data_IF_994838374407
#
_entry.id   IF_994838374407
#
_cell.length_a   1.000
_cell.length_b   1.000
_cell.length_c   1.000
_cell.angle_alpha   90.00
_cell.angle_beta   90.00
_cell.angle_gamma   90.00
#
_symmetry.space_group_name_H-M   'P 1'
#
loop_
_entity.id
_entity.type
_entity.pdbx_description
1 polymer ?
#
# COMPACT_ATOMS: atom_id res chain seq x y z
N UNK A 1 8.73 4.53 8.84
CA UNK A 1 10.45 4.02 8.78
C UNK A 1 11.56 4.37 7.71
N UNK A 2 11.42 5.73 6.65
CA UNK A 2 11.90 5.84 5.66
C UNK A 2 13.56 5.48 5.54
N UNK A 3 14.21 4.34 4.88
CA UNK A 3 15.06 4.29 4.02
C UNK A 3 15.34 5.28 3.27
N UNK A 4 16.41 6.10 3.23
CA UNK A 4 17.02 7.11 2.67
C UNK A 4 16.88 6.29 1.42
N UNK A 5 15.42 6.98 0.36
CA UNK A 5 15.10 7.09 -0.66
C UNK A 5 15.95 8.10 -1.42
N UNK A 6 16.90 8.40 -1.93
CA UNK A 6 17.45 9.04 -2.83
C UNK A 6 16.10 9.78 -3.69
N UNK A 7 15.96 10.96 -4.01
CA UNK A 7 15.40 11.15 -4.68
C UNK A 7 16.01 11.45 -6.42
N UNK A 8 14.79 11.26 -7.37
CA UNK A 8 15.46 11.88 -8.83
C UNK A 8 15.32 12.83 -9.30
N UNK A 9 16.53 13.26 -9.07
CA UNK A 9 17.05 14.77 -9.90
C UNK A 9 17.25 15.07 -11.06
N UNK A 10 17.02 13.69 -12.25
CA UNK A 10 17.37 13.78 -13.78
C UNK A 10 16.22 13.59 -14.32
N UNK A 11 15.62 13.54 -14.98
CA UNK A 11 14.45 13.43 -15.93
C UNK A 11 14.60 12.59 -17.33
N UNK A 12 16.32 12.36 -17.27
CA UNK A 12 16.67 10.81 -18.06
C UNK A 12 16.26 9.34 -17.35
N UNK A 13 15.69 8.78 -18.34
CA UNK A 13 15.74 7.00 -17.99
C UNK A 13 16.83 6.75 -18.22
N UNK A 14 17.57 5.76 -16.72
CA UNK A 14 18.61 5.07 -16.77
C UNK A 14 18.92 4.11 -18.00
N UNK A 15 20.19 3.95 -18.93
CA UNK A 15 20.49 2.58 -19.28
C UNK A 15 19.70 1.39 -18.73
N UNK A 16 20.32 1.13 -17.13
CA UNK A 16 19.92 0.15 -16.26
C UNK A 16 18.21 -0.52 -16.12
N UNK A 17 17.44 0.91 -16.68
CA UNK A 17 15.75 0.75 -16.88
C UNK A 17 15.69 -0.03 -18.17
N UNK A 18 16.34 0.66 -19.18
CA UNK A 18 15.95 0.21 -20.25
C UNK A 18 16.31 -1.26 -20.63
N UNK A 19 17.46 -1.31 -20.09
CA UNK A 19 18.24 -2.92 -20.11
C UNK A 19 17.08 -3.79 -19.85
N UNK A 20 16.65 -3.87 -18.52
CA UNK A 20 15.38 -4.84 -18.02
C UNK A 20 14.52 -4.75 -18.57
N UNK A 21 13.82 -3.46 -19.41
CA UNK A 21 12.19 -3.88 -20.36
C UNK A 21 13.14 -4.51 -21.54
N UNK A 22 14.00 -4.41 -22.25
CA UNK A 22 14.51 -5.04 -23.40
C UNK A 22 14.47 -6.86 -22.82
N UNK A 23 15.30 -6.91 -21.85
CA UNK A 23 15.14 -8.51 -21.18
C UNK A 23 14.24 -9.03 -20.93
N UNK A 24 12.94 -8.03 -20.27
CA UNK A 24 11.62 -8.84 -20.01
C UNK A 24 11.06 -8.90 -21.07
N UNK A 25 11.02 -8.47 -22.23
CA UNK A 25 10.47 -8.80 -23.56
C UNK A 25 10.87 -9.38 -24.21
N UNK A 26 12.28 -9.76 -24.95
CA UNK A 26 13.02 -10.82 -25.87
C UNK A 26 13.42 -11.42 -25.09
N UNK A 27 13.92 -11.81 -23.84
CA UNK A 27 15.36 -12.75 -23.19
C UNK A 27 14.86 -13.49 -22.36
N UNK A 28 13.38 -13.61 -22.11
CA UNK A 28 12.48 -14.82 -21.42
C UNK A 28 12.72 -15.01 -19.42
N UNK A 29 13.01 -12.88 -19.33
CA UNK A 29 13.44 -12.49 -18.23
C UNK A 29 12.62 -13.23 -17.38
N UNK A 30 11.07 -13.42 -17.61
CA UNK A 30 10.07 -13.91 -16.37
C UNK A 30 9.75 -15.29 -16.67
N UNK A 31 10.77 -15.75 -17.28
CA UNK A 31 10.52 -17.45 -16.86
C UNK A 31 10.78 -18.26 -15.44
N UNK A 32 11.77 -17.47 -14.95
CA UNK A 32 11.91 -18.48 -13.54
C UNK A 32 12.81 -16.73 -12.73
N UNK A 33 12.80 -17.72 -11.45
CA UNK A 33 13.43 -16.33 -10.39
C UNK A 33 14.89 -16.36 -10.57
N UNK A 34 15.50 -17.37 -11.14
CA UNK A 34 17.42 -17.48 -11.37
C UNK A 34 17.20 -16.53 -12.94
N UNK A 35 16.61 -16.58 -14.07
CA UNK A 35 16.31 -15.57 -15.03
C UNK A 35 16.28 -14.35 -15.00
N UNK A 36 15.34 -13.94 -14.00
CA UNK A 36 14.83 -12.53 -13.14
C UNK A 36 16.13 -12.05 -12.98
N UNK A 37 16.71 -13.00 -11.75
CA UNK A 37 17.70 -12.49 -11.10
C UNK A 37 18.75 -12.24 -12.01
N UNK A 38 19.24 -12.76 -12.85
CA UNK A 38 20.52 -13.14 -13.41
C UNK A 38 20.16 -12.18 -14.30
N UNK A 39 18.94 -11.18 -15.50
CA UNK A 39 18.67 -10.31 -16.12
C UNK A 39 19.02 -9.28 -14.96
N UNK A 40 18.23 -8.86 -13.55
CA UNK A 40 18.03 -8.03 -13.07
C UNK A 40 20.02 -7.26 -12.76
N UNK A 41 20.85 -8.49 -12.44
CA UNK A 41 22.56 -8.26 -12.34
C UNK A 41 23.17 -7.83 -13.52
N UNK A 42 22.65 -8.52 -14.95
CA UNK A 42 23.49 -8.40 -15.95
C UNK A 42 23.35 -6.93 -16.25
N UNK A 43 21.62 -6.48 -16.19
CA UNK A 43 21.07 -4.82 -16.16
C UNK A 43 22.15 -3.78 -15.09
N UNK A 44 22.86 -4.61 -13.97
CA UNK A 44 23.44 -3.41 -13.14
C UNK A 44 22.54 -3.34 -11.67
N UNK A 45 21.59 -4.26 -11.62
CA UNK A 45 21.03 -4.06 -10.02
C UNK A 45 21.38 -5.09 -9.44
N UNK A 46 21.27 -4.76 -8.07
CA UNK A 46 21.71 -5.60 -6.53
C UNK A 46 20.97 -6.24 -5.89
N UNK A 47 20.74 -7.00 -5.53
CA UNK A 47 19.56 -7.65 -4.50
C UNK A 47 20.13 -6.88 -2.95
N UNK A 48 18.96 -6.76 -3.16
CA UNK A 48 18.99 -5.99 -1.27
C UNK A 48 18.37 -6.69 -0.48
N UNK A 49 18.76 -6.19 0.91
CA UNK A 49 18.62 -6.61 2.31
C UNK A 49 17.22 -7.53 2.30
N UNK A 50 16.34 -6.82 2.06
CA UNK A 50 14.53 -7.54 1.63
C UNK A 50 14.28 -8.46 0.14
N UNK A 51 14.10 -9.67 0.43
CA UNK A 51 13.91 -10.31 -0.41
C UNK A 51 12.77 -9.67 -1.83
N UNK A 52 13.19 -10.13 -3.16
CA UNK A 52 12.34 -9.12 -4.05
C UNK A 52 12.76 -7.57 -4.25
N UNK A 53 13.59 -7.16 -3.28
CA UNK A 53 13.91 -5.21 -3.83
C UNK A 53 15.47 -5.85 -4.02
N UNK A 54 15.67 -4.68 -5.14
CA UNK A 54 16.90 -4.63 -5.71
C UNK A 54 16.83 -2.84 -6.33
N UNK A 55 18.25 -2.47 -5.76
CA UNK A 55 19.05 -1.62 -5.79
C UNK A 55 19.93 -0.75 -6.99
N UNK A 56 20.27 0.10 -7.46
CA UNK A 56 21.29 0.18 -8.56
C UNK A 56 22.09 1.78 -8.06
N UNK A 57 23.21 0.99 -7.73
CA UNK A 57 24.50 1.79 -7.28
C UNK A 57 24.83 2.78 -7.98
N UNK A 58 24.38 2.85 -9.30
CA UNK A 58 24.49 4.25 -10.50
C UNK A 58 23.16 4.75 -9.92
N UNK A 59 21.87 4.78 -9.61
CA UNK A 59 20.96 5.46 -10.05
C UNK A 59 20.14 5.32 -8.92
N UNK A 60 20.62 5.62 -7.81
CA UNK A 60 20.07 5.67 -6.37
C UNK A 60 18.47 6.22 -6.35
N UNK A 61 18.20 7.11 -6.98
CA UNK A 61 16.89 7.33 -7.19
C UNK A 61 15.50 6.20 -8.02
N UNK A 62 16.34 5.18 -8.12
CA UNK A 62 15.55 3.77 -9.17
C UNK A 62 15.88 2.63 -7.95
N UNK A 63 15.00 2.26 -7.95
CA UNK A 63 14.70 0.54 -7.49
C UNK A 63 13.57 -0.15 -7.90
N UNK A 64 13.82 -1.59 -8.01
CA UNK A 64 13.03 -2.66 -8.45
C UNK A 64 12.95 -3.34 -7.37
N UNK A 65 11.38 -4.07 -7.42
CA UNK A 65 10.79 -4.91 -6.26
C UNK A 65 10.21 -5.93 -7.70
N UNK A 66 10.25 -7.11 -7.08
CA UNK A 66 9.85 -8.20 -7.96
C UNK A 66 9.54 -9.54 -7.01
N UNK A 67 8.44 -10.42 -7.99
CA UNK A 67 8.25 -11.65 -7.39
C UNK A 67 8.55 -12.58 -8.11
N UNK A 68 9.15 -14.07 -7.46
CA UNK A 68 9.22 -15.26 -7.71
C UNK A 68 7.97 -15.52 -8.87
N UNK A 69 7.03 -15.72 -8.37
CA UNK A 69 5.69 -16.37 -8.69
C UNK A 69 4.44 -16.13 -8.55
N UNK A 70 4.03 -15.44 -9.83
CA UNK A 70 4.29 -15.72 -10.75
C UNK A 70 5.76 -15.04 -10.81
N UNK A 71 6.98 -14.91 -11.81
CA UNK A 71 7.94 -13.99 -11.99
C UNK A 71 7.17 -12.40 -12.44
N UNK A 72 7.66 -11.75 -11.56
CA UNK A 72 7.19 -10.29 -12.24
C UNK A 72 7.90 -9.09 -11.74
N UNK A 73 8.22 -7.93 -12.25
CA UNK A 73 8.96 -6.83 -11.78
C UNK A 73 7.85 -5.65 -12.00
N UNK A 74 8.51 -4.46 -10.99
CA UNK A 74 7.82 -3.14 -10.80
C UNK A 74 9.54 -2.70 -10.75
N UNK A 75 9.67 -1.31 -11.33
CA UNK A 75 10.53 -0.49 -11.40
C UNK A 75 9.72 0.79 -10.92
N UNK A 76 10.12 1.28 -9.59
CA UNK A 76 9.95 2.27 -9.05
C UNK A 76 10.82 3.63 -9.09
N UNK A 77 10.73 4.99 -9.54
CA UNK A 77 10.92 6.35 -9.41
C UNK A 77 10.71 7.50 -8.40
N UNK A 78 10.85 8.04 -7.35
CA UNK A 78 10.11 9.14 -6.86
C UNK A 78 10.84 10.11 -6.37
N UNK A 79 10.14 11.54 -7.12
CA UNK A 79 10.91 12.80 -7.18
C UNK A 79 10.02 13.98 -7.15
N UNK A 80 10.82 15.29 -7.91
CA UNK A 80 10.20 16.13 -8.36
C UNK A 80 8.85 15.72 -9.41
N UNK A 81 8.06 16.38 -8.94
CA UNK A 81 6.95 15.94 -10.51
C UNK A 81 7.26 16.17 -11.76
N UNK A 82 8.02 17.61 -12.23
CA UNK A 82 8.47 17.63 -13.53
C UNK A 82 9.44 16.69 -14.08
N UNK A 83 10.77 16.23 -13.04
CA UNK A 83 11.56 15.03 -13.07
C UNK A 83 10.69 13.39 -13.66
N UNK A 84 9.90 13.23 -12.67
CA UNK A 84 9.02 12.02 -12.58
C UNK A 84 8.41 11.93 -13.57
N UNK A 85 7.38 12.77 -14.60
CA UNK A 85 6.49 13.00 -15.20
C UNK A 85 7.92 12.85 -16.81
N UNK A 86 8.04 13.57 -16.39
CA UNK A 86 9.33 13.63 -17.70
C UNK A 86 10.00 11.76 -18.38
N UNK A 87 10.56 11.66 -17.08
CA UNK A 87 10.93 9.99 -17.21
C UNK A 87 9.49 9.27 -17.76
N UNK A 88 8.57 9.40 -17.55
CA UNK A 88 6.78 8.82 -17.70
C UNK A 88 7.12 8.99 -18.94
N UNK A 89 6.70 9.99 -19.46
CA UNK A 89 6.56 10.64 -21.17
C UNK A 89 7.91 9.76 -21.87
N UNK A 90 9.24 9.99 -21.24
CA UNK A 90 10.05 8.96 -22.20
C UNK A 90 10.37 7.62 -22.09
N UNK A 91 9.69 7.13 -20.76
CA UNK A 91 9.09 5.33 -20.94
C UNK A 91 8.57 5.06 -21.88
N UNK A 92 7.28 5.92 -21.78
CA UNK A 92 6.12 5.55 -22.97
C UNK A 92 6.08 5.69 -24.30
N UNK A 93 7.40 6.62 -24.91
CA UNK A 93 7.26 7.07 -25.62
C UNK A 93 8.89 5.72 -26.60
N UNK A 94 9.40 4.95 -25.70
CA UNK A 94 10.37 4.21 -25.62
C UNK A 94 9.78 2.89 -25.97
N UNK A 95 8.56 2.49 -25.32
CA UNK A 95 7.65 1.31 -25.39
C UNK A 95 6.94 1.47 -26.93
N UNK A 96 6.21 2.60 -27.24
CA UNK A 96 5.61 2.93 -28.27
C UNK A 96 6.47 2.80 -29.97
N UNK A 97 7.93 3.13 -29.37
CA UNK A 97 9.07 2.94 -31.01
C UNK A 97 9.84 2.10 -31.24
N UNK A 98 9.16 0.89 -30.33
CA UNK A 98 9.92 -0.39 -30.53
C UNK A 98 11.40 -0.70 -29.79
N UNK A 99 11.70 0.16 -28.72
CA UNK A 99 13.22 0.77 -27.83
C UNK A 99 13.20 -0.47 -27.02
N UNK A 100 11.99 -1.56 -26.76
CA UNK A 100 12.69 -2.98 -26.14
C UNK A 100 12.80 -3.99 -27.21
N UNK A 101 12.78 -3.83 -28.21
CA UNK A 101 13.74 -4.99 -29.18
C UNK A 101 12.37 -5.44 -30.22
N UNK A 102 11.14 -5.24 -29.96
CA UNK A 102 9.78 -5.72 -30.11
C UNK A 102 8.67 -4.26 -30.16
N UNK A 103 7.88 -4.43 -30.96
CA UNK A 103 6.90 -3.19 -31.21
C UNK A 103 6.03 -3.95 -29.94
N UNK A 104 5.44 -3.13 -28.98
CA UNK A 104 4.52 -3.43 -28.01
C UNK A 104 2.86 -3.06 -28.86
N UNK A 105 2.10 -3.58 -28.65
CA UNK A 105 0.82 -3.54 -28.66
C UNK A 105 0.07 -2.15 -27.91
N UNK A 106 0.08 -1.14 -28.03
CA UNK A 106 -0.47 0.01 -26.90
C UNK A 106 -2.75 -0.31 -27.21
N UNK A 107 -3.01 -0.28 -26.13
CA UNK A 107 -4.39 -0.26 -24.90
C UNK A 107 -4.49 0.87 -24.50
N UNK A 108 -5.75 1.86 -25.73
CA UNK A 108 -5.87 2.76 -24.43
C UNK A 108 -7.07 2.01 -24.31
N UNK A 109 -6.97 2.21 -22.79
CA UNK A 109 -8.38 2.18 -22.34
C UNK A 109 -8.96 3.13 -21.23
N UNK A 110 -9.62 3.94 -21.89
CA UNK A 110 -10.72 5.56 -21.99
C UNK A 110 -10.82 5.58 -20.23
N UNK A 111 -11.18 4.51 -19.72
CA UNK A 111 -11.68 4.57 -18.50
C UNK A 111 -10.26 4.14 -17.06
N UNK A 112 -9.12 4.27 -18.33
CA UNK A 112 -8.14 3.86 -17.16
C UNK A 112 -6.59 4.99 -17.91
N UNK A 113 -6.60 6.06 -18.43
CA UNK A 113 -5.91 6.91 -19.17
C UNK A 113 -4.83 7.24 -18.01
N UNK A 114 -4.86 7.25 -17.12
CA UNK A 114 -3.63 7.09 -15.57
C UNK A 114 -2.57 6.41 -15.77
N UNK A 115 -2.80 4.94 -15.91
CA UNK A 115 -2.19 3.58 -16.57
C UNK A 115 -2.35 2.88 -18.41
N UNK A 116 -1.57 3.67 -18.84
CA UNK A 116 -1.40 3.01 -20.03
C UNK A 116 -0.58 1.64 -19.79
N UNK A 117 -1.46 0.93 -20.76
CA UNK A 117 -0.99 -0.53 -20.72
C UNK A 117 -0.25 -0.72 -22.16
N UNK A 118 0.76 -2.16 -22.48
CA UNK A 118 1.80 -2.27 -24.02
C UNK A 118 1.75 -3.74 -23.81
N UNK A 119 1.11 -4.22 -24.71
CA UNK A 119 1.14 -6.00 -24.45
C UNK A 119 1.77 -6.56 -25.83
N UNK A 120 2.48 -7.95 -25.23
CA UNK A 120 2.83 -8.56 -26.32
C UNK A 120 1.86 -9.84 -25.82
N UNK A 121 2.52 -10.99 -26.91
CA UNK A 121 1.89 -12.21 -26.93
C UNK A 121 1.92 -13.12 -25.17
N UNK A 122 3.59 -12.30 -24.89
CA UNK A 122 3.96 -13.31 -23.72
C UNK A 122 3.91 -12.20 -22.32
N UNK A 123 3.96 -11.04 -22.63
CA UNK A 123 4.02 -9.98 -21.50
C UNK A 123 3.77 -8.57 -21.85
N UNK A 124 2.85 -8.40 -20.92
CA UNK A 124 2.32 -6.75 -20.47
C UNK A 124 3.12 -5.82 -19.44
N UNK A 125 3.33 -4.99 -19.93
CA UNK A 125 4.00 -3.98 -19.67
C UNK A 125 3.23 -2.51 -19.18
N UNK A 126 2.87 -2.34 -17.78
CA UNK A 126 2.32 -1.07 -18.11
C UNK A 126 2.71 0.36 -16.91
N UNK A 127 2.46 1.59 -16.96
CA UNK A 127 3.03 2.35 -16.36
C UNK A 127 2.23 3.37 -15.79
N UNK A 128 2.51 3.82 -14.21
CA UNK A 128 1.34 4.75 -13.34
C UNK A 128 2.25 5.73 -13.39
N UNK A 129 1.82 6.70 -13.16
CA UNK A 129 2.52 7.99 -12.25
C UNK A 129 0.95 8.28 -11.36
N UNK A 130 1.66 8.92 -9.92
CA UNK A 130 0.85 9.53 -9.37
C UNK A 130 1.37 10.51 -8.52
N UNK A 131 0.42 11.60 -8.16
CA UNK A 131 -0.67 11.81 -8.78
C UNK A 131 -0.53 12.09 -9.82
N UNK A 132 -1.61 11.56 -10.73
CA UNK A 132 -2.30 11.69 -11.84
C UNK A 132 -3.61 12.53 -12.10
N UNK A 133 -4.07 13.71 -12.74
CA UNK A 133 -2.73 14.23 -13.57
C UNK A 133 -2.20 15.37 -13.01
N UNK A 134 -1.04 15.97 -13.32
CA UNK A 134 0.06 16.75 -12.56
C UNK A 134 -0.70 17.58 -11.82
N UNK A 135 -0.80 18.01 -10.15
CA UNK A 135 -0.86 18.83 -9.52
C UNK A 135 -1.19 20.20 -9.74
N UNK A 136 -2.35 21.00 -9.44
CA UNK A 136 -2.60 22.01 -10.04
C UNK A 136 -1.54 23.21 -9.14
N UNK A 137 -0.85 24.09 -9.65
CA UNK A 137 0.43 24.87 -8.92
C UNK A 137 -0.07 24.98 -7.60
N UNK A 138 0.59 24.61 -6.26
CA UNK A 138 0.34 24.76 -4.65
C UNK A 138 0.51 26.19 -4.75
N UNK A 139 -0.21 26.80 -4.25
CA UNK A 139 0.48 28.27 -3.31
C UNK A 139 1.74 27.93 -2.81
N UNK A 140 2.83 28.95 -2.71
CA UNK A 140 3.85 28.71 -2.23
C UNK A 140 4.38 28.30 -0.83
N UNK A 141 3.62 28.97 -0.42
CA UNK A 141 3.00 28.47 1.07
C UNK A 141 3.28 26.81 1.57
N UNK A 142 2.53 26.07 0.35
CA UNK A 142 1.93 24.61 0.41
C UNK A 142 2.96 23.87 -0.21
N UNK A 143 4.03 24.14 -1.13
CA UNK A 143 4.74 23.34 -1.81
C UNK A 143 5.80 22.40 -1.21
N UNK A 144 6.15 22.71 0.57
CA UNK A 144 6.36 21.96 0.94
C UNK A 144 5.59 20.65 1.61
N UNK A 145 4.46 20.67 1.19
CA UNK A 145 3.39 19.62 2.03
C UNK A 145 3.36 19.00 0.54
N UNK A 146 3.90 19.53 -0.91
CA UNK A 146 3.43 18.17 -2.38
C UNK A 146 4.04 16.77 -1.65
N UNK A 147 2.94 15.78 -1.48
CA UNK A 147 3.99 14.48 -1.80
C UNK A 147 5.19 14.13 -2.82
N UNK A 148 5.99 13.32 -3.40
CA UNK A 148 6.74 13.57 -4.03
C UNK A 148 6.15 12.65 -5.03
N UNK A 149 6.30 12.72 -6.18
CA UNK A 149 5.60 12.27 -6.93
C UNK A 149 5.96 11.00 -7.36
N UNK A 150 5.52 9.91 -7.56
CA UNK A 150 6.28 8.30 -8.15
C UNK A 150 5.78 7.85 -9.48
N UNK A 151 6.60 6.96 -9.97
CA UNK A 151 6.33 6.00 -11.23
C UNK A 151 6.72 4.99 -10.92
N UNK A 152 5.50 4.45 -11.43
CA UNK A 152 5.63 2.95 -11.69
C UNK A 152 5.57 1.92 -12.51
N UNK A 153 6.24 1.54 -13.33
CA UNK A 153 6.41 0.71 -14.38
C UNK A 153 6.53 -0.94 -13.76
N UNK A 154 5.33 -1.15 -14.21
CA UNK A 154 5.54 -2.80 -14.08
C UNK A 154 5.34 -3.03 -15.27
N UNK A 155 6.03 -4.71 -15.35
CA UNK A 155 6.21 -5.66 -15.95
C UNK A 155 5.79 -7.33 -15.74
N UNK A 156 5.07 -7.75 -16.08
CA UNK A 156 4.55 -9.24 -15.92
C UNK A 156 4.15 -9.83 -16.91
N UNK A 157 3.79 -11.39 -16.74
CA UNK A 157 3.69 -12.08 -17.74
C UNK A 157 1.87 -12.12 -17.94
N UNK A 158 1.48 -12.05 -19.72
CA UNK A 158 0.21 -11.99 -19.85
C UNK A 158 -0.76 -13.28 -19.34
N UNK A 159 -0.44 -14.19 -18.97
CA UNK A 159 -0.70 -15.48 -18.42
C UNK A 159 -0.85 -16.10 -16.90
N UNK A 160 -0.02 -14.90 -16.33
CA UNK A 160 0.06 -14.01 -14.97
C UNK A 160 -1.27 -14.22 -14.49
N UNK A 161 -2.06 -14.66 -13.36
CA UNK A 161 -3.22 -13.98 -12.40
C UNK A 161 -3.48 -13.64 -11.77
N UNK A 162 -4.42 -12.43 -12.10
CA UNK A 162 -4.12 -11.05 -11.42
C UNK A 162 -4.12 -11.45 -9.76
N UNK A 163 -5.00 -12.05 -9.13
CA UNK A 163 -4.83 -12.45 -7.85
C UNK A 163 -3.51 -12.78 -7.21
N UNK A 164 -2.63 -13.34 -8.18
CA UNK A 164 -0.95 -14.22 -8.07
C UNK A 164 -1.45 -15.33 -7.69
N UNK A 165 -0.36 -16.36 -7.23
CA UNK A 165 -0.59 -17.45 -7.39
C UNK A 165 -0.68 -17.99 -5.82
N UNK A 166 -2.32 -18.81 -5.27
CA UNK A 166 -1.97 -19.11 -3.74
C UNK A 166 -1.01 -19.72 -3.19
N UNK A 167 -0.56 -19.99 -1.83
CA UNK A 167 0.31 -20.38 -0.66
C UNK A 167 0.07 -21.48 -1.54
N UNK A 168 1.58 -22.61 -1.43
CA UNK A 168 1.34 -24.02 -1.66
C UNK A 168 3.18 -24.18 -0.59
N UNK A 169 2.66 -24.68 0.52
CA UNK A 169 3.36 -24.94 1.65
C UNK A 169 4.88 -25.98 1.03
N UNK A 170 4.30 -27.45 0.19
CA UNK A 170 4.53 -28.49 -0.33
C UNK A 170 6.16 -27.53 -1.16
N UNK A 171 5.27 -26.59 -2.19
CA UNK A 171 6.27 -25.94 -2.87
C UNK A 171 7.40 -25.21 -2.14
N UNK A 172 6.78 -24.05 -1.13
CA UNK A 172 7.97 -23.68 -0.08
C UNK A 172 8.87 -24.31 0.09
N UNK A 173 8.56 -25.72 0.85
CA UNK A 173 9.17 -26.64 1.46
C UNK A 173 10.38 -27.61 0.37
N UNK A 174 9.98 -27.61 -0.88
CA UNK A 174 10.79 -27.91 -2.06
C UNK A 174 12.07 -27.04 -2.37
N UNK A 175 11.74 -25.82 -2.76
CA UNK A 175 12.08 -24.95 -2.75
C UNK A 175 13.41 -24.53 -1.26
N UNK A 176 12.83 -24.68 -0.46
CA UNK A 176 13.25 -24.02 0.83
C UNK A 176 14.84 -25.15 1.01
N UNK A 177 14.32 -26.40 0.43
CA UNK A 177 15.51 -27.26 0.95
C UNK A 177 16.32 -27.79 -0.64
N UNK A 178 15.79 -27.46 -1.50
CA UNK A 178 16.74 -27.56 -2.97
C UNK A 178 16.40 -26.61 -3.83
N UNK A 179 15.86 -25.83 -3.49
CA UNK A 179 15.34 -24.47 -4.38
C UNK A 179 17.35 -23.77 -5.02
N UNK A 180 17.50 -23.11 -5.92
CA UNK A 180 18.40 -21.92 -6.04
C UNK A 180 18.70 -20.89 -4.71
N UNK A 181 19.88 -20.83 -4.33
CA UNK A 181 20.16 -19.13 -3.52
C UNK A 181 19.07 -18.01 -3.89
N UNK A 182 18.78 -18.00 -5.07
CA UNK A 182 17.62 -16.90 -5.33
C UNK A 182 16.41 -17.26 -5.28
N UNK A 183 15.83 -18.23 -5.69
CA UNK A 183 14.77 -19.02 -5.16
C UNK A 183 14.25 -18.87 -3.77
N UNK A 184 15.33 -19.27 -2.67
CA UNK A 184 15.47 -18.87 -1.35
C UNK A 184 15.21 -18.11 -1.08
N UNK A 185 15.85 -17.07 -1.61
CA UNK A 185 15.96 -15.53 -1.10
C UNK A 185 14.28 -14.77 -1.52
N UNK A 186 13.96 -14.71 -2.32
CA UNK A 186 12.50 -14.97 -2.77
C UNK A 186 11.59 -15.15 -1.87
N UNK A 187 11.62 -16.37 -1.70
CA UNK A 187 10.96 -17.34 -0.61
C UNK A 187 11.08 -16.70 0.89
N UNK A 188 12.19 -16.03 1.52
CA UNK A 188 12.47 -15.44 2.77
C UNK A 188 11.58 -14.73 3.42
N UNK A 189 10.90 -13.60 2.03
CA UNK A 189 10.40 -12.33 2.32
C UNK A 189 9.10 -12.41 1.95
N UNK A 190 8.97 -13.83 1.89
CA UNK A 190 7.07 -14.44 2.05
C UNK A 190 6.67 -14.24 3.24
N UNK A 191 5.43 -13.25 3.70
CA UNK A 191 4.61 -13.17 4.33
C UNK A 191 4.32 -14.31 5.15
N UNK A 192 4.17 -15.19 4.48
CA UNK A 192 3.20 -16.57 4.84
C UNK A 192 3.68 -17.82 4.78
N UNK A 193 5.24 -17.80 5.34
CA UNK A 193 5.65 -18.72 5.58
C UNK A 193 5.61 -19.65 7.08
N UNK A 194 5.78 -20.93 6.89
CA UNK A 194 4.93 -21.67 7.92
C UNK A 194 6.37 -21.62 8.64
N UNK A 195 6.56 -22.52 10.37
CA UNK A 195 7.36 -22.87 11.06
C UNK A 195 8.18 -23.05 10.38
N UNK A 196 7.95 -24.70 9.83
CA UNK A 196 9.15 -25.50 9.55
C UNK A 196 10.23 -25.11 8.02
N UNK A 197 9.24 -24.02 7.23
CA UNK A 197 10.33 -23.69 6.18
C UNK A 197 10.84 -22.35 6.71
N UNK A 198 10.70 -21.72 7.83
CA UNK A 198 11.61 -20.74 8.72
C UNK A 198 12.92 -21.11 8.91
N UNK A 199 12.38 -22.49 9.58
CA UNK A 199 13.63 -23.42 10.82
C UNK A 199 14.69 -23.98 9.37
N UNK A 200 14.43 -24.59 8.32
CA UNK A 200 15.00 -24.53 7.29
C UNK A 200 15.76 -23.37 6.49
N UNK A 201 15.02 -22.26 6.40
CA UNK A 201 15.97 -20.83 5.73
C UNK A 201 16.41 -20.00 7.16
N UNK A 202 16.92 -20.72 8.06
CA UNK A 202 17.55 -19.94 9.31
C UNK A 202 18.49 -20.25 9.64
N UNK A 203 18.97 -21.60 8.84
CA UNK A 203 20.28 -22.24 8.83
C UNK A 203 20.90 -22.13 6.97
N UNK A 204 20.27 -21.14 6.32
CA UNK A 204 20.97 -21.33 5.06
C UNK A 204 22.32 -20.81 4.98
N UNK A 205 22.92 -21.20 3.79
CA UNK A 205 24.60 -20.54 3.67
C UNK A 205 24.42 -19.70 2.75
N UNK A 206 23.23 -18.88 2.35
CA UNK A 206 23.74 -17.96 1.57
C UNK A 206 23.10 -16.81 2.41
N UNK A 207 23.91 -15.56 2.56
CA UNK A 207 23.77 -14.62 3.91
C UNK A 207 22.30 -14.00 2.98
N UNK A 208 22.48 -13.90 2.11
CA UNK A 208 20.92 -12.74 1.34
C UNK A 208 19.78 -13.70 1.90
N UNK A 209 19.70 -14.87 1.97
CA UNK A 209 18.62 -15.77 2.22
C UNK A 209 18.09 -15.41 4.02
N UNK A 210 19.30 -15.26 4.85
CA UNK A 210 19.08 -15.16 5.99
C UNK A 210 18.74 -13.86 6.47
N UNK A 211 19.29 -12.92 6.00
CA UNK A 211 19.17 -11.37 6.18
C UNK A 211 17.63 -10.78 5.43
N UNK A 212 17.11 -12.12 4.35
CA UNK A 212 16.20 -11.39 3.70
C UNK A 212 14.63 -12.03 5.03
N UNK A 213 14.92 -13.08 5.26
CA UNK A 213 14.01 -13.92 6.56
C UNK A 213 14.14 -13.12 7.88
N UNK A 214 15.19 -12.26 8.02
CA UNK A 214 15.16 -11.64 9.54
C UNK A 214 14.63 -10.55 9.37
N UNK A 215 14.45 -9.69 8.04
CA UNK A 215 13.83 -8.28 7.57
C UNK A 215 12.29 -9.27 8.00
N UNK A 216 12.01 -10.25 7.30
CA UNK A 216 10.03 -9.88 6.90
C UNK A 216 9.80 -10.78 8.63
N UNK A 217 10.57 -10.58 9.54
CA UNK A 217 10.22 -11.52 10.98
C UNK A 217 9.26 -10.61 11.50
N UNK A 218 9.46 -9.61 11.39
CA UNK A 218 8.49 -8.52 12.61
C UNK A 218 6.90 -8.16 11.52
N UNK A 219 7.18 -8.61 10.29
CA UNK A 219 5.66 -8.68 9.45
C UNK A 219 4.92 -9.81 9.71
N UNK A 220 5.83 -10.94 9.78
CA UNK A 220 5.26 -12.53 10.22
C UNK A 220 4.58 -12.45 11.28
N UNK A 221 5.55 -11.84 11.95
CA UNK A 221 5.04 -12.08 13.40
C UNK A 221 3.63 -11.58 13.61
N UNK A 222 3.67 -10.15 12.87
CA UNK A 222 2.05 -9.59 13.32
C UNK A 222 0.99 -10.56 12.52
N UNK A 223 1.26 -10.62 11.17
CA UNK A 223 0.66 -11.78 10.76
C UNK A 223 0.13 -12.77 11.53
N UNK A 224 0.88 -13.51 12.00
CA UNK A 224 0.67 -14.97 12.69
C UNK A 224 -0.12 -14.73 13.92
N UNK A 225 0.12 -13.33 14.69
CA UNK A 225 -0.61 -12.54 15.64
C UNK A 225 -1.51 -12.38 15.24
N UNK A 226 -2.20 -12.11 14.23
CA UNK A 226 -3.64 -11.72 13.68
C UNK A 226 -4.04 -13.34 13.06
N UNK A 227 -3.25 -14.13 12.20
CA UNK A 227 -4.29 -15.68 11.70
C UNK A 227 -4.35 -16.72 13.25
N UNK A 228 -3.58 -16.32 14.52
CA UNK A 228 -3.46 -16.71 15.69
C UNK A 228 -4.91 -16.45 16.02
N UNK A 229 -5.42 -14.64 16.09
CA UNK A 229 -6.39 -14.45 16.17
C UNK A 229 -7.90 -14.37 15.67
N UNK A 230 -7.37 -14.68 14.20
CA UNK A 230 -8.39 -15.57 13.13
C UNK A 230 -8.87 -17.41 13.00
N UNK A 231 -7.65 -17.83 14.28
CA UNK A 231 -8.20 -19.31 14.12
C UNK A 231 -9.01 -20.12 15.03
N UNK A 232 -9.37 -18.51 15.89
CA UNK A 232 -10.10 -18.68 17.59
C UNK A 232 -9.66 -19.40 18.29
N UNK A 233 -8.23 -19.50 18.79
CA UNK A 233 -7.38 -19.54 19.55
C UNK A 233 -7.22 -18.48 20.92
N UNK A 234 -7.86 -17.01 20.32
CA UNK A 234 -8.89 -16.06 21.16
C UNK A 234 -10.19 -15.79 20.42
N UNK A 235 -10.72 -15.34 20.84
CA UNK A 235 -11.97 -15.03 20.68
C UNK A 235 -12.25 -14.71 18.97
N UNK A 236 -12.93 -14.48 18.20
CA UNK A 236 -13.02 -14.04 16.83
C UNK A 236 -13.12 -12.82 16.94
N UNK A 237 -12.05 -11.90 15.76
CA UNK A 237 -12.09 -10.64 15.60
C UNK A 237 -12.42 -10.21 14.38
N UNK A 238 -12.01 -8.79 13.88
CA UNK A 238 -12.60 -8.18 12.62
C UNK A 238 -11.04 -7.33 11.63
N UNK A 239 -11.83 -7.86 10.71
CA UNK A 239 -10.92 -7.40 9.22
C UNK A 239 -11.00 -6.20 9.74
N UNK A 240 -9.26 -5.72 9.77
CA UNK A 240 -9.16 -3.73 9.17
C UNK A 240 -8.64 -3.84 7.65
N UNK A 241 -9.15 -2.56 6.79
CA UNK A 241 -8.89 -2.55 5.59
C UNK A 241 -8.59 -0.64 6.04
N UNK A 242 -7.15 -0.56 5.54
CA UNK A 242 -7.12 0.86 5.43
C UNK A 242 -7.23 0.90 3.74
N UNK A 243 -8.35 2.10 3.45
CA UNK A 243 -8.14 2.27 1.89
C UNK A 243 -6.92 3.29 1.86
N UNK A 244 -5.96 2.58 1.17
CA UNK A 244 -4.67 3.13 0.20
C UNK A 244 -5.20 4.25 -0.94
N UNK A 245 -4.32 5.49 -0.76
CA UNK A 245 -4.74 6.52 -1.61
C UNK A 245 -5.16 7.80 -0.74
N UNK A 246 -4.75 8.84 -1.87
CA UNK A 246 -4.98 10.38 -1.53
C UNK A 246 -6.06 10.45 -1.97
N UNK A 247 -6.05 11.52 -2.72
CA UNK A 247 -7.13 12.93 -2.85
C UNK A 247 -7.77 11.52 -4.05
N UNK A 248 -9.23 10.79 -4.46
CA UNK A 248 -9.63 9.65 -5.18
C UNK A 248 -9.62 8.39 -4.60
N UNK A 249 -10.23 8.51 -3.79
CA UNK A 249 -10.80 6.95 -2.98
C UNK A 249 -10.96 5.98 -3.73
N UNK A 250 -10.53 5.01 -4.11
CA UNK A 250 -11.31 3.96 -4.93
C UNK A 250 -11.15 2.73 -3.31
N UNK A 251 -12.51 2.46 -2.82
CA UNK A 251 -13.13 1.67 -1.90
C UNK A 251 -12.50 0.37 -2.44
N UNK A 252 -11.49 -0.08 -2.76
CA UNK A 252 -11.31 -1.64 -2.93
C UNK A 252 -12.32 -2.49 -2.12
N UNK A 253 -13.32 -3.05 -2.87
CA UNK A 253 -14.34 -3.82 -2.05
C UNK A 253 -15.22 -3.45 -1.32
N UNK A 254 -15.71 -2.48 -1.48
CA UNK A 254 -16.99 -1.98 -0.23
C UNK A 254 -17.72 -0.77 -1.17
N UNK A 255 -18.45 -1.18 -1.62
CA UNK A 255 -20.16 -0.33 -2.26
C UNK A 255 -20.47 1.05 -1.19
N UNK A 256 -21.08 1.54 -1.83
CA UNK A 256 -21.38 3.34 -1.12
C UNK A 256 -22.65 2.63 -0.30
N UNK A 257 -23.76 1.32 -1.25
CA UNK A 257 -24.81 0.81 -0.72
C UNK A 257 -24.50 0.34 0.84
N UNK A 258 -23.19 -0.36 1.39
CA UNK A 258 -22.89 -1.19 2.38
C UNK A 258 -22.80 0.24 3.33
N UNK A 259 -21.57 0.94 2.81
CA UNK A 259 -21.65 2.19 4.25
C UNK A 259 -22.43 2.76 4.54
N UNK A 260 -23.68 3.21 3.69
CA UNK A 260 -25.19 3.73 3.54
C UNK A 260 -25.65 2.65 4.67
N UNK A 261 -25.70 1.39 4.56
CA UNK A 261 -26.49 0.54 5.63
C UNK A 261 -25.55 0.37 7.10
N UNK A 262 -24.07 0.47 6.84
CA UNK A 262 -23.59 0.90 8.37
C UNK A 262 -23.61 2.01 8.84
N UNK A 263 -24.25 3.21 8.13
CA UNK A 263 -24.48 4.44 9.21
C UNK A 263 -26.01 4.36 10.02
N UNK A 264 -26.94 3.58 8.72
CA UNK A 264 -27.94 3.50 9.24
C UNK A 264 -28.22 2.60 10.76
N UNK A 265 -27.55 1.44 10.34
CA UNK A 265 -27.59 0.68 11.88
C UNK A 265 -27.27 1.46 12.80
N UNK A 266 -25.80 2.68 12.89
CA UNK A 266 -25.78 3.43 14.07
C UNK A 266 -26.70 4.38 14.23
N UNK A 267 -27.74 4.22 13.71
CA UNK A 267 -29.35 5.60 14.01
C UNK A 267 -28.58 6.71 12.94
N UNK A 268 -27.29 7.08 12.15
CA UNK A 268 -26.84 8.45 11.61
C UNK A 268 -27.57 8.43 10.44
N UNK A 269 -28.82 8.86 10.67
CA UNK A 269 -29.73 8.99 9.75
C UNK A 269 -29.72 10.01 8.72
N UNK A 270 -29.23 11.23 8.92
CA UNK A 270 -28.48 12.28 8.26
C UNK A 270 -27.18 12.34 7.21
N UNK A 271 -26.37 10.98 7.15
CA UNK A 271 -25.87 10.76 6.38
C UNK A 271 -26.39 9.36 5.42
N UNK A 272 -27.29 8.51 6.14
CA UNK A 272 -27.53 7.71 5.61
C UNK A 272 -28.91 8.24 4.04
N UNK A 273 -29.64 9.27 4.27
CA UNK A 273 -30.87 9.15 3.72
C UNK A 273 -30.28 10.47 2.86
N UNK A 274 -29.02 10.81 2.63
CA UNK A 274 -28.02 11.43 1.60
C UNK A 274 -27.07 11.10 1.34
N UNK A 275 -26.93 10.00 0.43
CA UNK A 275 -25.94 9.45 -0.22
C UNK A 275 -25.12 10.44 -1.10
N UNK A 276 -25.12 10.95 -1.56
CA UNK A 276 -24.24 11.88 -2.56
C UNK A 276 -23.65 12.04 -1.06
N UNK A 277 -24.28 13.12 -0.29
CA UNK A 277 -23.56 13.85 0.64
C UNK A 277 -21.85 13.02 1.30
N UNK A 278 -22.74 11.58 1.39
CA UNK A 278 -22.18 10.70 1.90
C UNK A 278 -20.80 10.49 1.03
N UNK A 279 -21.36 10.10 0.26
CA UNK A 279 -20.50 9.64 -1.18
C UNK A 279 -19.03 11.14 -1.07
N UNK A 280 -19.38 12.30 -1.01
CA UNK A 280 -18.55 13.41 -1.15
C UNK A 280 -17.60 13.47 -0.05
N UNK A 281 -18.25 13.39 1.11
CA UNK A 281 -17.75 13.63 2.67
C UNK A 281 -16.82 12.33 2.75
N UNK A 282 -16.91 11.28 2.20
CA UNK A 282 -15.96 10.08 2.51
C UNK A 282 -14.73 10.50 1.32
N UNK A 283 -14.87 10.85 -0.27
CA UNK A 283 -13.96 11.09 -1.00
C UNK A 283 -13.38 12.16 -0.49
N UNK A 284 -13.61 13.43 0.32
CA UNK A 284 -12.37 14.49 0.57
C UNK A 284 -11.94 14.55 1.74
N UNK A 285 -12.23 12.87 2.58
CA UNK A 285 -11.50 12.76 3.74
C UNK A 285 -9.91 12.32 3.75
N UNK A 286 -9.14 12.85 4.85
CA UNK A 286 -7.50 12.81 4.52
C UNK A 286 -7.41 10.86 4.48
N UNK A 287 -8.41 10.74 5.51
CA UNK A 287 -8.34 8.94 5.70
C UNK A 287 -9.60 8.38 5.86
N UNK A 288 -9.97 7.22 5.38
CA UNK A 288 -11.27 5.93 5.71
C UNK A 288 -10.39 4.96 5.89
N UNK A 289 -10.88 4.09 7.27
CA UNK A 289 -10.47 2.97 7.47
C UNK A 289 -11.78 2.32 7.32
N UNK A 290 -11.96 1.29 6.84
CA UNK A 290 -13.03 -0.11 7.41
C UNK A 290 -12.93 -1.28 8.01
N UNK A 291 -13.40 -1.73 8.95
CA UNK A 291 -13.46 -3.04 9.26
C UNK A 291 -14.73 -4.22 8.95
N UNK A 292 -14.33 -5.27 8.48
CA UNK A 292 -15.09 -6.07 7.52
C UNK A 292 -14.87 -7.42 8.46
N UNK A 293 -15.49 -8.16 8.68
CA UNK A 293 -16.17 -9.69 8.99
C UNK A 293 -16.99 -10.57 8.29
N UNK A 294 -16.03 -11.65 7.17
CA UNK A 294 -16.29 -11.75 5.95
C UNK A 294 -16.42 -10.86 5.06
N UNK A 295 -17.58 -11.01 4.50
CA UNK A 295 -18.42 -9.69 3.13
C UNK A 295 -18.91 -9.06 4.36
N UNK A 296 -19.74 -8.98 5.59
CA UNK A 296 -19.80 -7.88 6.27
C UNK A 296 -19.12 -6.76 6.22
N UNK A 297 -19.16 -5.16 6.19
CA UNK A 297 -18.67 -4.41 6.93
C UNK A 297 -18.98 -3.99 8.51
N UNK A 298 -18.38 -4.43 8.96
CA UNK A 298 -18.36 -4.23 10.41
C UNK A 298 -18.08 -2.76 11.13
N UNK A 299 -17.50 -2.21 10.57
CA UNK A 299 -17.31 -1.10 11.13
C UNK A 299 -16.14 0.38 9.95
N UNK A 300 -16.26 1.14 10.58
CA UNK A 300 -15.45 2.51 10.05
C UNK A 300 -15.39 3.31 10.47
N UNK A 301 -13.78 3.87 10.11
CA UNK A 301 -13.38 5.06 10.71
C UNK A 301 -12.92 6.32 9.70
N UNK A 302 -12.98 7.54 10.15
CA UNK A 302 -12.91 8.56 9.15
C UNK A 302 -11.73 9.78 9.81
N UNK A 303 -11.10 10.50 9.24
CA UNK A 303 -10.36 11.57 9.36
C UNK A 303 -9.88 12.71 8.35
N UNK A 304 -10.33 13.52 8.85
CA UNK A 304 -10.16 14.90 8.08
C UNK A 304 -8.62 15.66 8.79
N UNK A 305 -7.81 15.55 7.75
CA UNK A 305 -6.62 16.43 8.25
C UNK A 305 -5.95 16.92 7.17
N UNK A 306 -4.95 18.21 7.62
CA UNK A 306 -3.95 19.00 6.86
C UNK A 306 -3.16 18.18 6.52
N UNK A 307 -2.32 16.94 7.37
CA UNK A 307 -1.39 15.98 7.39
C UNK A 307 -0.18 16.65 7.95
N UNK A 308 -0.15 17.67 8.61
CA UNK A 308 0.83 18.33 9.02
C UNK A 308 0.52 18.69 10.72
N UNK A 309 -0.48 19.60 10.78
CA UNK A 309 -1.12 20.18 12.60
C UNK A 309 -2.15 19.41 12.98
N UNK A 310 -2.79 18.97 12.33
CA UNK A 310 -4.09 18.48 12.88
C UNK A 310 -4.86 17.27 12.18
N UNK A 311 -5.14 16.23 13.03
CA UNK A 311 -5.86 14.91 12.50
C UNK A 311 -7.12 15.17 13.40
N UNK A 312 -8.68 15.36 12.64
CA UNK A 312 -9.60 14.76 13.17
C UNK A 312 -10.33 13.74 13.03
N UNK A 313 -10.56 13.07 13.90
CA UNK A 313 -10.91 11.81 13.85
C UNK A 313 -12.40 11.80 13.40
N UNK A 314 -13.27 12.36 12.73
CA UNK A 314 -14.60 12.62 12.35
C UNK A 314 -15.84 11.72 12.78
N UNK A 315 -15.59 10.48 12.26
CA UNK A 315 -16.43 9.28 12.02
C UNK A 315 -15.88 8.28 12.87
N UNK A 316 -16.50 7.47 14.06
CA UNK A 316 -16.33 6.29 14.50
C UNK A 316 -18.01 5.52 14.17
N UNK A 317 -17.79 4.51 13.68
CA UNK A 317 -18.97 3.99 13.64
C UNK A 317 -18.51 2.05 14.13
N UNK A 318 -19.08 1.29 14.72
CA UNK A 318 -19.48 -0.04 14.89
C UNK A 318 -20.22 -0.47 14.97
N UNK A 319 -21.24 -1.38 13.60
CA UNK A 319 -22.03 -2.08 13.72
C UNK A 319 -22.51 -2.58 14.59
N UNK A 320 -23.71 -2.70 15.79
CA UNK A 320 -24.26 -2.96 16.54
C UNK A 320 -23.65 -4.90 17.13
N UNK A 321 -23.65 -5.36 16.34
CA UNK A 321 -23.26 -6.90 16.61
C UNK A 321 -22.07 -7.14 16.30
N UNK A 322 -21.21 -5.86 16.02
CA UNK A 322 -19.64 -5.82 16.38
C UNK A 322 -19.16 -5.50 17.42
N UNK A 323 -19.87 -4.55 18.04
CA UNK A 323 -19.26 -3.77 19.23
C UNK A 323 -19.02 -4.48 20.63
N UNK A 324 -17.82 -4.20 21.21
CA UNK A 324 -17.05 -4.37 21.96
C UNK A 324 -16.14 -5.50 21.76
N UNK A 325 -16.19 -5.68 21.05
CA UNK A 325 -14.99 -7.08 20.25
C UNK A 325 -13.87 -6.41 19.70
N UNK A 326 -13.25 -5.19 20.52
CA UNK A 326 -12.30 -4.86 19.79
C UNK A 326 -11.92 -3.70 18.67
N UNK A 327 -12.85 -3.60 18.08
CA UNK A 327 -13.05 -3.19 16.50
C UNK A 327 -12.59 -1.62 16.35
N UNK A 328 -13.52 -1.06 17.69
CA UNK A 328 -13.49 0.25 17.20
C UNK A 328 -11.60 0.65 18.31
N UNK A 329 -11.26 0.28 19.19
CA UNK A 329 -10.00 0.70 19.16
C UNK A 329 -9.13 0.12 17.99
N UNK A 330 -9.20 -0.69 17.34
CA UNK A 330 -8.69 -1.35 15.96
C UNK A 330 -9.35 -0.49 15.02
N UNK A 331 -10.00 -0.18 14.92
CA UNK A 331 -10.60 1.09 13.74
C UNK A 331 -9.77 2.69 14.23
N UNK A 332 -9.87 3.26 14.87
CA UNK A 332 -8.93 4.33 15.82
C UNK A 332 -7.50 4.16 15.86
N UNK A 333 -7.27 3.16 16.39
CA UNK A 333 -5.59 3.23 15.90
C UNK A 333 -4.96 2.90 14.99
N UNK A 334 -5.72 2.34 13.62
CA UNK A 334 -5.38 2.35 11.82
C UNK A 334 -5.63 3.30 11.34
N UNK A 335 -6.67 4.45 11.67
CA UNK A 335 -7.32 5.54 11.10
C UNK A 335 -6.25 6.27 11.45
N UNK A 336 -5.28 7.00 12.93
CA UNK A 336 -4.97 7.88 13.23
C UNK A 336 -3.09 7.38 12.89
N UNK A 337 -2.97 5.88 12.98
CA UNK A 337 -1.60 5.75 12.76
C UNK A 337 -0.73 6.60 11.61
N UNK A 338 -0.92 7.68 10.26
CA UNK A 338 -0.45 8.10 10.22
C UNK A 338 -0.10 9.47 10.29
N UNK A 339 -0.81 9.54 11.12
CA UNK A 339 -1.08 10.87 12.14
C UNK A 339 -0.48 10.57 13.38
N UNK A 340 0.17 10.09 13.49
CA UNK A 340 0.82 9.85 14.95
C UNK A 340 1.90 11.10 15.82
N UNK A 341 2.38 11.71 14.65
CA UNK A 341 3.49 12.86 14.81
C UNK A 341 2.29 14.13 14.69
N UNK A 342 1.57 14.27 13.90
CA UNK A 342 0.90 15.40 14.11
C UNK A 342 0.41 16.12 15.56
N UNK A 343 1.12 17.17 15.48
CA UNK A 343 0.81 18.18 16.76
C UNK A 343 -1.08 17.63 17.71
N UNK A 344 -2.17 18.06 16.57
CA UNK A 344 -3.42 17.57 17.27
C UNK A 344 -4.08 16.92 17.02
N UNK A 345 -4.54 15.94 17.81
CA UNK A 345 -5.73 14.57 17.06
C UNK A 345 -6.62 14.85 18.13
N UNK A 346 -7.82 15.79 17.76
CA UNK A 346 -8.99 16.02 18.12
C UNK A 346 -10.04 14.98 17.43
N UNK A 347 -11.29 15.12 18.01
CA UNK A 347 -12.71 14.52 18.39
C UNK A 347 -14.14 14.95 18.88
N UNK A 348 -15.04 15.17 18.69
CA UNK A 348 -16.31 15.14 19.22
C UNK A 348 -17.18 14.08 19.21
N UNK A 349 -17.32 13.81 20.65
CA UNK A 349 -18.33 12.53 20.77
C UNK A 349 -19.36 12.78 21.63
N UNK A 350 -20.80 12.14 21.97
CA UNK A 350 -21.69 12.38 22.47
C UNK A 350 -20.82 12.26 24.04
N UNK A 351 -21.81 13.07 25.05
CA UNK A 351 -21.63 13.14 26.42
C UNK A 351 -22.21 11.65 27.27
N UNK A 352 -21.45 10.46 26.39
CA UNK A 352 -22.04 9.43 27.33
C UNK A 352 -20.57 8.61 28.14
N UNK A 353 -20.88 8.32 29.20
CA UNK A 353 -19.83 7.66 30.04
C UNK A 353 -18.77 6.36 29.26
N UNK A 354 -19.43 5.99 28.41
CA UNK A 354 -19.24 4.89 27.88
C UNK A 354 -17.86 5.38 26.93
N UNK A 355 -18.23 6.18 26.15
CA UNK A 355 -17.69 6.98 25.03
C UNK A 355 -16.18 7.76 25.66
N UNK A 356 -16.57 8.74 26.71
CA UNK A 356 -14.84 9.42 27.66
C UNK A 356 -14.49 8.44 28.09
N UNK A 357 -14.85 6.21 28.65
CA UNK A 357 -13.23 5.96 28.83
C UNK A 357 -12.93 5.51 27.90
N UNK A 358 -14.10 4.75 26.80
CA UNK A 358 -13.16 4.58 25.50
C UNK A 358 -12.13 5.22 25.04
N UNK A 359 -12.43 6.69 24.96
CA UNK A 359 -11.29 7.59 23.97
C UNK A 359 -10.31 7.49 24.87
N UNK A 360 -10.31 7.91 26.34
CA UNK A 360 -9.35 7.96 27.91
C UNK A 360 -8.64 6.84 27.58
N UNK A 361 -8.99 4.88 27.05
CA UNK A 361 -8.07 4.40 26.73
C UNK A 361 -7.30 4.47 25.95
N UNK A 362 -7.73 4.87 24.80
CA UNK A 362 -6.91 5.56 23.38
C UNK A 362 -5.51 6.50 23.62
N UNK A 363 -5.99 7.10 24.64
CA UNK A 363 -5.00 8.24 25.21
C UNK A 363 -5.55 9.83 24.92
N UNK A 364 -6.83 10.01 24.88
CA UNK A 364 -7.59 11.07 24.35
C UNK A 364 -7.87 11.67 25.88
N UNK A 365 -7.64 12.87 25.72
CA UNK A 365 -7.52 13.73 27.04
C UNK A 365 -9.24 14.64 27.03
N UNK A 366 -10.18 14.57 27.87
CA UNK A 366 -10.86 15.53 27.55
C UNK A 366 -10.83 17.11 28.06
N UNK A 367 -11.02 18.20 27.06
CA UNK A 367 -11.34 19.12 27.11
C UNK A 367 -11.69 19.82 28.73
N UNK A 368 -10.66 20.19 29.30
CA UNK A 368 -10.83 20.59 31.09
C UNK A 368 -10.09 20.05 31.83
N UNK A 369 -9.41 18.98 31.75
CA UNK A 369 -9.00 17.69 32.33
C UNK A 369 -7.58 17.60 32.11
N UNK A 370 -6.74 18.24 30.94
CA UNK A 370 -5.59 18.48 30.56
C UNK A 370 -4.56 18.93 31.87
N UNK A 371 -3.15 18.59 31.79
CA UNK A 371 -2.21 19.21 32.63
C UNK A 371 -1.76 20.64 31.91
N UNK A 372 -1.93 20.71 30.50
CA UNK A 372 -1.32 22.07 30.58
C UNK A 372 -2.11 23.00 29.50
N UNK A 373 -2.68 23.95 30.00
CA UNK A 373 -3.60 24.80 29.69
C UNK A 373 -5.16 24.71 29.40
N UNK A 374 -5.44 25.41 29.85
CA UNK A 374 -7.68 24.65 29.81
C UNK A 374 -8.20 25.39 28.26
N UNK A 375 -8.46 23.90 27.31
CA UNK A 375 -8.80 24.27 26.04
C UNK A 375 -10.39 24.57 26.39
N UNK A 376 -10.94 24.88 25.46
CA UNK A 376 -12.59 25.12 25.45
C UNK A 376 -12.70 24.53 23.92
N UNK A 377 -14.00 23.70 23.48
CA UNK A 377 -14.63 23.56 22.34
C UNK A 377 -15.89 24.21 21.96
N UNK A 378 -15.89 24.49 20.81
CA UNK A 378 -16.92 25.28 20.64
C UNK A 378 -17.63 24.79 19.29
N UNK A 379 -18.87 24.35 19.63
CA UNK A 379 -19.84 23.74 18.12
C UNK A 379 -20.67 24.10 17.73
N UNK A 380 -20.96 24.60 16.43
CA UNK A 380 -22.30 25.46 15.73
C UNK A 380 -22.84 24.83 14.89
N UNK A 381 -23.89 23.91 14.68
CA UNK A 381 -24.80 23.32 14.01
C UNK A 381 -25.61 24.10 13.15
N UNK A 382 -25.24 24.24 11.77
CA UNK A 382 -26.34 24.76 10.71
C UNK A 382 -27.28 23.77 10.80
N UNK A 383 -28.89 24.42 10.69
CA UNK A 383 -30.04 23.65 10.79
C UNK A 383 -30.88 23.59 9.22
#
# INVERSE_FOLDING_TARGET
MTADRALLTSPDVPEPVLAVLREAVVAGLLDDADSLAAGLERAGWRRGRSGGRWTCPSHPGWSVQSAEHPPSLSVFADGEHEVVAGASTRLARHLGSGGTGRPLDHELDPDRLDWPRWTTADVEVSLHLSPFPAPLPLPDHLEALAAPCSLQLAVQRTDAPPEGLPWDHERALRVARHGSPVARWYLAAQDDLTDDVVEVLRNDEDPAVVAALDDGASQRRVLREDEAEQRGERGPATYLVPAEGGPGLTLVGTGLAEVVALYRAVGWSAYADDPALLSAALTGSARVVVARRGEQLAGLARVISDGASIAYLQDLLVHPDHQRCGVGTALVREALRPFAGVRQQVLLTDDEPGQRAFYASLGFTQVGEEPCGSLRSFVRFNA
#
